data_IF_165804884822
#
_entry.id   IF_165804884822
#
_cell.length_a   1.000
_cell.length_b   1.000
_cell.length_c   1.000
_cell.angle_alpha   90.00
_cell.angle_beta   90.00
_cell.angle_gamma   90.00
#
_symmetry.space_group_name_H-M   'P 1'
#
loop_
_entity.id
_entity.type
_entity.pdbx_description
1 polymer ?
#
# COMPACT_ATOMS: atom_id res chain seq x y z
N UNK A 1 -23.74 -2.56 -2.73
CA UNK A 1 -23.02 -1.45 -2.83
C UNK A 1 -22.21 -1.90 -4.26
N UNK A 2 -21.85 -0.71 -5.04
CA UNK A 2 -21.26 -0.49 -6.43
C UNK A 2 -20.31 -0.03 -6.50
N UNK A 3 -19.16 -0.45 -6.76
CA UNK A 3 -17.99 0.58 -7.45
C UNK A 3 -18.39 1.80 -7.77
N UNK A 4 -18.81 1.61 -8.42
CA UNK A 4 -19.48 3.55 -8.46
C UNK A 4 -19.73 4.80 -7.18
N UNK A 5 -20.06 3.54 -6.40
CA UNK A 5 -20.57 4.69 -4.49
C UNK A 5 -19.06 4.68 -4.03
N UNK A 6 -17.55 4.05 -4.80
CA UNK A 6 -16.35 4.75 -4.57
C UNK A 6 -15.97 5.68 -4.96
N UNK A 7 -16.44 6.25 -6.32
CA UNK A 7 -15.89 7.03 -7.68
C UNK A 7 -15.89 8.64 -7.06
N UNK A 8 -14.72 9.17 -6.91
CA UNK A 8 -14.52 10.45 -6.77
C UNK A 8 -13.46 10.96 -7.47
N UNK A 9 -13.66 12.33 -7.71
CA UNK A 9 -12.24 12.96 -8.08
C UNK A 9 -11.33 13.07 -7.14
N UNK A 10 -10.06 12.59 -7.67
CA UNK A 10 -8.72 12.49 -7.09
C UNK A 10 -7.92 13.48 -7.42
N UNK A 11 -7.29 14.69 -7.13
CA UNK A 11 -6.40 15.48 -7.88
C UNK A 11 -4.75 14.72 -7.64
N UNK A 12 -4.42 14.50 -9.16
CA UNK A 12 -2.61 14.38 -8.88
C UNK A 12 -2.06 14.49 -8.11
N UNK A 13 -2.02 15.79 -7.21
CA UNK A 13 -1.17 16.29 -6.01
C UNK A 13 -1.47 15.94 -4.94
N UNK A 14 -2.53 14.90 -5.22
CA UNK A 14 -2.95 14.20 -3.78
C UNK A 14 -2.43 12.86 -3.56
N UNK A 15 -2.01 12.44 -4.30
CA UNK A 15 -1.31 11.20 -4.82
C UNK A 15 0.27 11.10 -4.09
N UNK A 16 0.84 10.65 -3.11
CA UNK A 16 2.34 10.70 -2.90
C UNK A 16 2.59 9.79 -3.89
N UNK A 17 4.07 10.35 -3.98
CA UNK A 17 5.16 9.46 -4.83
C UNK A 17 6.36 9.40 -4.10
N UNK A 18 6.64 9.63 -2.96
CA UNK A 18 7.36 9.07 -2.13
C UNK A 18 7.15 8.68 -0.79
N UNK A 19 7.60 7.89 -0.30
CA UNK A 19 7.33 7.61 1.60
C UNK A 19 7.75 8.94 2.50
N UNK A 20 6.97 8.97 3.31
CA UNK A 20 7.60 10.08 4.44
C UNK A 20 8.92 9.18 5.28
N UNK A 21 9.60 10.22 5.46
CA UNK A 21 11.43 10.36 5.73
C UNK A 21 11.01 9.20 7.39
N UNK A 22 10.12 9.81 8.45
CA UNK A 22 9.39 8.98 9.19
C UNK A 22 8.30 8.30 9.80
N UNK A 23 8.27 7.08 9.18
CA UNK A 23 6.82 6.46 8.97
C UNK A 23 6.07 6.50 9.96
N UNK A 24 6.30 7.36 11.34
CA UNK A 24 5.66 7.46 12.66
C UNK A 24 5.23 8.74 12.34
N UNK A 25 5.39 9.76 11.06
CA UNK A 25 5.43 11.43 11.52
C UNK A 25 3.46 10.83 9.84
N UNK A 26 3.74 9.77 9.82
CA UNK A 26 2.84 10.11 8.67
C UNK A 26 1.17 10.84 8.70
N UNK A 27 0.26 11.25 8.60
CA UNK A 27 -0.85 11.49 8.57
C UNK A 27 -2.03 10.65 9.57
N UNK A 28 -2.16 10.60 10.14
CA UNK A 28 -3.59 9.67 10.77
C UNK A 28 -4.77 10.44 10.78
N UNK A 29 -5.76 9.73 9.95
CA UNK A 29 -7.53 10.22 10.08
C UNK A 29 -7.60 9.54 11.51
N UNK A 30 -8.44 10.28 12.42
CA UNK A 30 -9.56 9.62 13.37
C UNK A 30 -10.75 10.07 13.04
N UNK A 31 -11.71 8.34 13.17
CA UNK A 31 -12.94 9.28 13.15
C UNK A 31 -13.81 7.94 14.20
N UNK A 32 -13.93 8.79 15.71
CA UNK A 32 -14.89 8.29 16.11
C UNK A 32 -16.43 9.02 16.25
N UNK A 33 -16.38 9.99 17.09
CA UNK A 33 -17.27 10.73 16.72
C UNK A 33 -17.13 12.10 15.99
N UNK A 34 -16.50 12.60 16.33
CA UNK A 34 -15.50 13.62 15.20
C UNK A 34 -14.56 13.07 14.34
N UNK A 35 -14.53 13.40 13.26
CA UNK A 35 -13.14 13.85 12.48
C UNK A 35 -12.28 14.55 13.20
N UNK A 36 -11.18 13.83 13.19
CA UNK A 36 -9.71 14.38 13.94
C UNK A 36 -8.29 14.03 12.49
N UNK A 37 -7.54 15.16 12.92
CA UNK A 37 -6.06 14.80 11.78
C UNK A 37 -5.65 14.76 12.88
N UNK A 38 -4.83 13.30 13.04
CA UNK A 38 -3.67 13.55 13.87
C UNK A 38 -2.17 12.96 13.20
N UNK A 39 -1.16 12.44 13.83
CA UNK A 39 0.19 12.24 13.11
C UNK A 39 0.39 10.53 13.62
N UNK A 40 0.64 9.48 12.87
CA UNK A 40 0.54 7.90 13.31
C UNK A 40 1.12 8.01 14.93
N UNK A 41 1.84 8.66 15.39
CA UNK A 41 2.93 8.65 16.73
C UNK A 41 1.39 9.05 17.93
N UNK A 42 0.71 9.51 17.34
CA UNK A 42 -0.38 9.24 18.21
C UNK A 42 -1.49 8.74 18.78
N UNK A 43 -1.14 7.28 17.91
CA UNK A 43 -2.37 6.30 17.54
C UNK A 43 -2.34 5.30 18.91
N UNK A 44 -1.18 5.38 19.62
CA UNK A 44 -1.28 5.10 21.24
C UNK A 44 -2.10 5.57 22.21
N UNK A 45 -3.04 6.97 21.59
CA UNK A 45 -3.39 7.56 22.58
C UNK A 45 -4.92 7.07 22.30
N UNK A 46 -5.54 5.72 21.56
CA UNK A 46 -6.40 4.91 20.94
C UNK A 46 -7.07 3.74 21.17
N UNK A 47 -6.15 3.53 22.33
CA UNK A 47 -5.76 1.91 22.47
C UNK A 47 -6.03 1.68 24.12
N UNK A 48 -6.62 0.87 24.52
CA UNK A 48 -6.94 0.74 26.12
C UNK A 48 -6.08 -0.94 26.18
N UNK A 49 -6.15 -1.11 27.61
CA UNK A 49 -5.54 -2.45 27.74
C UNK A 49 -6.66 -3.20 27.20
N UNK A 50 -6.15 -4.50 27.19
CA UNK A 50 -7.80 -5.27 26.40
C UNK A 50 -7.87 -5.50 25.11
N UNK A 51 -7.78 -4.45 24.30
CA UNK A 51 -7.88 -4.25 23.24
C UNK A 51 -6.60 -5.23 22.35
N UNK A 52 -7.24 -5.67 20.76
CA UNK A 52 -6.35 -6.67 19.85
C UNK A 52 -5.56 -5.93 18.79
N UNK A 53 -4.26 -5.77 18.52
CA UNK A 53 -4.42 -5.11 16.90
C UNK A 53 -3.49 -6.09 16.54
N UNK A 54 -4.41 -6.64 15.07
CA UNK A 54 -4.08 -7.23 14.51
C UNK A 54 -3.62 -6.30 13.11
N UNK A 55 -2.79 -6.94 12.73
CA UNK A 55 -1.43 -6.45 11.62
C UNK A 55 -1.16 -7.29 10.23
N UNK A 56 -1.08 -6.76 9.65
CA UNK A 56 -0.32 -7.69 8.06
C UNK A 56 1.02 -7.45 8.36
N UNK A 57 2.04 -8.59 8.55
CA UNK A 57 3.57 -8.71 8.73
C UNK A 57 4.39 -9.28 7.43
N UNK A 58 3.53 -9.23 6.31
CA UNK A 58 4.03 -9.83 5.50
C UNK A 58 5.19 -8.73 4.51
N UNK A 59 6.17 -9.22 3.90
CA UNK A 59 6.79 -8.52 3.41
C UNK A 59 6.61 -8.35 1.66
N UNK A 60 6.52 -7.24 1.39
CA UNK A 60 6.76 -6.70 -0.37
C UNK A 60 7.67 -7.27 -1.14
N UNK A 61 7.49 -8.13 -1.97
CA UNK A 61 9.00 -7.92 -3.01
C UNK A 61 8.84 -7.04 -4.11
N UNK A 62 10.03 -7.00 -4.57
CA UNK A 62 9.78 -6.56 -6.28
C UNK A 62 9.46 -6.92 -6.99
N UNK A 63 8.10 -6.69 -7.35
CA UNK A 63 7.33 -7.37 -8.43
C UNK A 63 7.26 -6.86 -9.98
N UNK A 64 8.25 -5.68 -9.96
CA UNK A 64 8.08 -5.27 -10.84
C UNK A 64 9.27 -5.38 -11.88
N UNK A 65 9.40 -5.73 -12.90
CA UNK A 65 10.58 -5.94 -13.67
C UNK A 65 10.48 -5.08 -14.80
N UNK A 66 11.50 -4.82 -15.25
CA UNK A 66 12.10 -3.51 -16.58
C UNK A 66 13.03 -4.08 -17.23
N UNK A 67 12.35 -4.81 -18.18
CA UNK A 67 13.28 -4.97 -19.91
C UNK A 67 13.24 -4.19 -21.17
N UNK A 68 14.01 -4.56 -22.52
CA UNK A 68 13.93 -4.28 -23.17
C UNK A 68 14.06 -5.33 -23.99
N UNK A 69 12.91 -5.31 -25.42
CA UNK A 69 12.67 -5.71 -26.32
C UNK A 69 13.95 -6.29 -27.31
N UNK A 70 14.34 -6.77 -27.84
CA UNK A 70 14.92 -7.38 -29.22
C UNK A 70 15.32 -5.88 -30.39
N UNK A 71 13.82 -5.55 -30.49
CA UNK A 71 13.52 -4.37 -31.04
C UNK A 71 14.33 -3.45 -30.31
N UNK A 72 14.57 -3.33 -29.54
CA UNK A 72 15.07 -1.92 -28.58
C UNK A 72 13.80 -1.35 -27.87
N UNK A 73 12.45 -1.58 -28.03
CA UNK A 73 11.22 -1.42 -26.79
C UNK A 73 11.38 -1.79 -25.61
N UNK A 74 10.91 -0.53 -24.63
CA UNK A 74 10.94 -1.13 -23.33
C UNK A 74 9.54 -1.88 -23.33
N UNK A 75 10.17 -2.81 -22.22
CA UNK A 75 8.93 -4.03 -21.52
C UNK A 75 9.15 -3.78 -20.05
N UNK A 76 7.54 -3.61 -19.68
CA UNK A 76 7.45 -3.74 -17.87
C UNK A 76 6.56 -4.69 -17.56
N UNK A 77 7.21 -5.62 -16.98
CA UNK A 77 6.44 -6.70 -16.28
C UNK A 77 6.00 -6.72 -14.70
N UNK A 78 5.17 -7.55 -14.68
CA UNK A 78 4.46 -7.49 -13.17
C UNK A 78 4.28 -8.57 -12.75
N UNK A 79 5.20 -9.66 -11.71
CA UNK A 79 5.38 -10.05 -11.08
C UNK A 79 4.09 -11.03 -10.01
N UNK A 80 3.13 -10.96 -10.62
CA UNK A 80 1.44 -11.87 -9.41
C UNK A 80 1.86 -12.67 -8.98
N UNK A 81 3.05 -13.68 -9.18
CA UNK A 81 2.58 -15.18 -8.18
C UNK A 81 3.71 -15.78 -8.79
N UNK A 82 4.54 -16.58 -7.36
CA UNK A 82 5.62 -17.24 -7.72
C UNK A 82 4.96 -18.73 -7.58
N UNK A 83 5.08 -19.79 -8.67
CA UNK A 83 5.33 -20.58 -8.69
C UNK A 83 6.28 -21.61 -8.32
N UNK A 84 5.62 -22.55 -8.12
CA UNK A 84 6.82 -23.85 -7.72
C UNK A 84 7.51 -24.32 -8.77
N UNK A 85 8.79 -23.70 -9.66
CA UNK A 85 9.55 -24.67 -10.73
C UNK A 85 9.50 -25.67 -10.84
N UNK A 86 9.51 -26.51 -9.91
CA UNK A 86 10.29 -27.86 -9.79
C UNK A 86 8.40 -28.60 -10.49
N UNK A 87 7.75 -28.13 -10.81
CA UNK A 87 6.61 -28.87 -11.55
C UNK A 87 6.50 -28.01 -12.86
N UNK A 88 7.03 -27.24 -13.41
CA UNK A 88 7.21 -26.60 -14.85
C UNK A 88 8.50 -27.32 -15.51
N UNK A 89 7.88 -28.46 -15.86
CA UNK A 89 8.93 -28.90 -16.87
C UNK A 89 8.52 -28.79 -18.51
N UNK A 90 9.76 -27.80 -18.44
CA UNK A 90 9.72 -27.16 -20.23
C UNK A 90 10.25 -28.43 -21.57
#
# INVERSE_FOLDING_TARGET
MKTSDFDYELPDELIAHYPIDSRSSSRLLVRLNEIEHRTFQDITNYFDEGDLLINNNTSVIPARIYGKKESGGSIELMLERELDLSLIHI
#
